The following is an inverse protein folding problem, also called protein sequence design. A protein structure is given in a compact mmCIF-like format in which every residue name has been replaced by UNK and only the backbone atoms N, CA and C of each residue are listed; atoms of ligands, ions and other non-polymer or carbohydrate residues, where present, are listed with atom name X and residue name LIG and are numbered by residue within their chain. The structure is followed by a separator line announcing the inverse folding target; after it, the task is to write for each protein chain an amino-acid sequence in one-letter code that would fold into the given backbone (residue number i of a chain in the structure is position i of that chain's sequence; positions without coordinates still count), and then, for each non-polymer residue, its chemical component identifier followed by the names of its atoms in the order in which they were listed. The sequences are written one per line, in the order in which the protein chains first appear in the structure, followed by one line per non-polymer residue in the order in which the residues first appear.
data_IF_528798925486
#
_entry.id   IF_528798925486
#
_cell.length_a   1.000
_cell.length_b   1.000
_cell.length_c   1.000
_cell.angle_alpha   90.00
_cell.angle_beta   90.00
_cell.angle_gamma   90.00
#
_symmetry.space_group_name_H-M   'P 1'
#
loop_
_entity.id
_entity.type
_entity.pdbx_description
1 polymer ?
#
# COMPACT_ATOMS: atom_id res chain seq x y z
N UNK A 1 8.02 7.60 -29.74
CA UNK A 1 6.78 7.55 -28.11
C UNK A 1 6.46 6.02 -27.83
N UNK A 2 5.70 5.71 -27.99
CA UNK A 2 4.75 4.09 -27.65
C UNK A 2 5.78 3.46 -27.57
N UNK A 3 7.10 3.36 -27.96
CA UNK A 3 8.55 2.36 -27.53
C UNK A 3 9.01 2.72 -26.18
N UNK A 4 9.34 3.60 -25.34
CA UNK A 4 9.72 4.31 -24.42
C UNK A 4 8.79 4.18 -23.67
N UNK A 5 7.64 4.24 -23.85
CA UNK A 5 6.38 4.47 -22.86
C UNK A 5 6.20 2.85 -22.32
N UNK A 6 6.11 1.78 -23.01
CA UNK A 6 6.46 0.38 -23.05
C UNK A 6 7.84 -0.07 -22.70
N UNK A 7 8.68 0.21 -22.53
CA UNK A 7 9.84 -0.06 -21.50
C UNK A 7 9.55 0.69 -20.43
N UNK A 8 9.23 1.89 -20.31
CA UNK A 8 9.03 2.27 -18.88
C UNK A 8 7.89 1.45 -18.28
N UNK A 9 7.27 0.91 -19.07
CA UNK A 9 6.12 -0.37 -17.71
C UNK A 9 6.79 -1.33 -17.97
N UNK A 10 7.68 -1.78 -18.49
CA UNK A 10 8.69 -2.99 -18.53
C UNK A 10 9.66 -3.02 -16.93
N UNK A 11 9.89 -1.91 -17.24
CA UNK A 11 11.33 -1.39 -15.87
C UNK A 11 10.29 -0.86 -14.63
N UNK A 12 9.06 -0.55 -14.49
CA UNK A 12 8.36 -0.62 -13.67
C UNK A 12 7.57 -2.16 -12.56
N UNK A 13 7.39 -2.74 -14.11
CA UNK A 13 7.28 -4.35 -13.28
C UNK A 13 8.71 -5.01 -12.96
N UNK A 14 9.50 -4.20 -13.61
CA UNK A 14 10.61 -5.16 -13.30
C UNK A 14 10.70 -5.02 -11.79
N UNK A 15 11.11 -3.75 -11.82
CA UNK A 15 11.40 -2.66 -10.06
C UNK A 15 10.44 -3.73 -9.38
N UNK A 16 9.24 -3.29 -9.40
CA UNK A 16 8.31 -3.83 -8.26
C UNK A 16 8.23 -5.25 -7.94
N UNK A 17 8.41 -5.98 -9.03
CA UNK A 17 8.51 -7.64 -8.72
C UNK A 17 9.97 -7.77 -7.91
N UNK A 18 11.28 -7.25 -8.50
CA UNK A 18 12.69 -7.13 -7.50
C UNK A 18 12.37 -7.59 -5.79
N UNK A 19 11.54 -7.06 -5.05
CA UNK A 19 11.19 -7.33 -3.98
C UNK A 19 10.88 -9.12 -3.34
N UNK A 20 10.39 -9.21 -4.19
CA UNK A 20 9.55 -10.82 -4.10
C UNK A 20 10.54 -11.84 -3.96
N UNK A 21 12.12 -11.73 -4.21
CA UNK A 21 12.84 -12.30 -4.44
C UNK A 21 14.16 -12.14 -3.10
N UNK A 22 13.69 -11.54 -1.94
CA UNK A 22 14.26 -10.64 -1.06
C UNK A 22 14.30 -12.11 0.05
N UNK A 23 15.22 -12.53 0.31
CA UNK A 23 14.96 -13.62 1.32
C UNK A 23 14.30 -13.17 2.85
N UNK A 24 14.07 -12.10 3.10
CA UNK A 24 13.74 -11.27 4.56
C UNK A 24 12.10 -10.93 4.48
N UNK A 25 11.38 -11.97 3.95
CA UNK A 25 9.83 -11.51 3.86
C UNK A 25 9.32 -11.37 5.29
N UNK A 26 9.73 -12.15 6.27
CA UNK A 26 9.24 -12.33 7.05
C UNK A 26 8.04 -13.33 7.49
N UNK A 27 7.78 -14.29 6.58
CA UNK A 27 6.40 -15.17 6.24
C UNK A 27 5.38 -14.55 5.85
N UNK A 28 5.19 -12.93 5.50
CA UNK A 28 4.59 -12.33 5.11
C UNK A 28 4.37 -12.27 3.74
N UNK A 29 3.21 -12.44 2.66
CA UNK A 29 2.40 -12.30 1.48
C UNK A 29 2.62 -10.94 1.26
N UNK A 30 2.81 -10.60 -0.39
CA UNK A 30 3.12 -9.35 -0.96
C UNK A 30 2.19 -8.63 -0.63
N UNK A 31 0.52 -9.20 -0.50
CA UNK A 31 -0.93 -8.41 -0.11
C UNK A 31 -0.27 -8.31 1.17
N UNK A 32 0.16 -8.83 2.37
CA UNK A 32 0.11 -8.43 3.75
C UNK A 32 0.99 -7.20 3.75
N UNK A 33 2.09 -7.36 2.91
CA UNK A 33 3.02 -6.39 2.87
C UNK A 33 2.43 -5.04 2.54
N UNK A 34 1.75 -4.78 1.29
CA UNK A 34 0.88 -3.83 0.92
C UNK A 34 -0.64 -3.24 1.86
N UNK A 35 -1.16 -4.39 2.70
CA UNK A 35 -1.85 -4.18 3.70
C UNK A 35 -0.99 -3.11 4.83
N UNK A 36 -0.14 -3.28 5.37
CA UNK A 36 0.41 -3.40 6.43
C UNK A 36 1.09 -1.67 5.69
N UNK A 37 1.53 -1.33 4.60
CA UNK A 37 2.08 -0.15 4.50
C UNK A 37 1.00 0.66 3.98
N UNK A 38 0.03 0.37 3.66
CA UNK A 38 -1.43 0.99 3.28
C UNK A 38 -1.72 1.79 5.17
N UNK A 39 -2.03 0.91 5.91
CA UNK A 39 -2.40 1.04 7.47
C UNK A 39 -1.69 1.84 8.06
N UNK A 40 -0.27 1.91 7.96
CA UNK A 40 0.50 2.45 8.08
C UNK A 40 0.60 4.06 8.46
N UNK A 41 0.26 4.27 7.22
CA UNK A 41 0.24 5.53 6.36
C UNK A 41 -1.33 6.50 6.27
N UNK A 42 -2.33 5.16 6.41
CA UNK A 42 -3.82 5.88 6.48
C UNK A 42 -4.34 6.84 7.41
N UNK A 43 -4.92 7.33 7.52
CA UNK A 43 -5.44 8.34 8.25
C UNK A 43 -6.44 7.89 9.14
N UNK A 44 -7.16 7.85 10.01
CA UNK A 44 -8.11 7.31 11.01
C UNK A 44 -8.78 6.74 10.36
N UNK A 45 -9.85 7.46 9.44
CA UNK A 45 -10.69 7.35 8.60
C UNK A 45 -10.94 5.83 7.33
N UNK A 46 -9.59 6.33 6.91
CA UNK A 46 -9.52 5.26 6.07
C UNK A 46 -8.93 4.20 6.54
N UNK A 47 -8.88 3.47 7.63
CA UNK A 47 -8.16 2.40 8.54
C UNK A 47 -8.99 1.08 8.49
N UNK A 48 -9.66 0.92 7.63
CA UNK A 48 -10.99 0.21 7.13
C UNK A 48 -10.44 -1.45 6.17
N UNK A 49 -11.15 -2.11 6.23
CA UNK A 49 -11.62 -3.36 5.65
C UNK A 49 -11.68 -2.43 4.34
N UNK A 50 -12.53 -2.40 3.84
CA UNK A 50 -12.88 -1.58 2.43
C UNK A 50 -12.09 -0.82 1.94
N UNK A 51 -11.45 0.16 2.79
CA UNK A 51 -10.78 0.96 1.96
C UNK A 51 -9.43 0.18 2.02
N UNK A 52 -9.17 -0.64 2.65
CA UNK A 52 -7.90 -1.88 2.41
C UNK A 52 -8.30 -2.18 0.59
N UNK A 53 -9.21 -3.14 0.85
CA UNK A 53 -9.38 -4.07 -0.32
C UNK A 53 -9.49 -2.75 -1.63
N UNK A 54 -9.78 -1.64 -1.54
CA UNK A 54 -10.02 -0.66 -2.63
C UNK A 54 -8.36 -0.23 -2.63
N UNK A 55 -7.49 -0.21 -2.55
CA UNK A 55 -6.17 0.14 -2.15
C UNK A 55 -5.51 -0.75 -3.02
N UNK A 56 -5.73 -2.14 -2.11
CA UNK A 56 -4.73 -3.41 -2.91
C UNK A 56 -5.40 -3.70 -3.72
N UNK A 57 -6.63 -2.96 -4.87
CA UNK A 57 -7.42 -3.56 -5.60
C UNK A 57 -8.01 -4.96 -5.70
N UNK A 58 -8.71 -5.37 -4.43
CA UNK A 58 -8.79 -6.83 -4.25
C UNK A 58 -10.49 -7.15 -3.34
N UNK A 59 -10.45 -7.90 -3.73
CA UNK A 59 -12.02 -8.28 -3.28
C UNK A 59 -12.20 -8.41 -1.70
N UNK A 60 -12.96 -7.69 -1.08
CA UNK A 60 -13.38 -7.80 0.43
C UNK A 60 -13.33 -9.11 1.04
N UNK A 61 -13.62 -9.93 0.60
CA UNK A 61 -13.44 -11.33 1.08
C UNK A 61 -11.74 -11.50 1.24
N UNK A 62 -10.75 -10.95 -0.24
CA UNK A 62 -9.79 -11.41 0.15
C UNK A 62 -8.85 -10.25 1.33
N UNK A 63 -9.58 -9.11 1.41
CA UNK A 63 -8.82 -7.95 2.23
C UNK A 63 -9.52 -8.91 3.60
N UNK A 64 -10.29 -9.29 4.07
CA UNK A 64 -10.78 -9.41 5.26
C UNK A 64 -9.73 -10.83 5.58
N UNK A 65 -9.29 -12.06 4.62
CA UNK A 65 -8.66 -12.73 4.97
C UNK A 65 -7.27 -12.25 5.27
N UNK A 66 -6.92 -11.70 4.54
CA UNK A 66 -5.34 -10.65 4.97
C UNK A 66 -5.41 -9.90 6.19
N UNK A 67 -6.93 -9.14 6.55
CA UNK A 67 -6.44 -9.33 7.88
C UNK A 67 -6.37 -10.12 9.08
N UNK A 68 -7.09 -10.71 8.60
CA UNK A 68 -7.05 -12.09 10.25
C UNK A 68 -5.71 -12.73 9.84
N UNK A 69 -4.92 -12.67 8.85
CA UNK A 69 -3.70 -13.29 9.01
C UNK A 69 -2.54 -12.26 9.38
N UNK A 70 -2.99 -10.93 9.30
CA UNK A 70 -2.11 -10.27 9.73
C UNK A 70 -2.70 -10.06 11.04
N UNK A 71 -3.78 -10.09 12.04
CA UNK A 71 -4.41 -9.97 13.19
C UNK A 71 -3.76 -11.56 13.84
N UNK A 72 -3.54 -12.47 13.04
CA UNK A 72 -3.12 -13.88 13.62
C UNK A 72 -1.54 -14.02 13.74
N UNK A 73 -1.25 -12.69 12.97
CA UNK A 73 0.31 -12.85 13.36
C UNK A 73 0.84 -11.62 14.63
N UNK A 74 -0.20 -11.21 14.86
CA UNK A 74 -0.17 -10.16 15.71
C UNK A 74 0.72 -8.71 15.19
N UNK A 75 0.48 -8.23 14.03
CA UNK A 75 0.79 -7.43 13.54
C UNK A 75 -0.19 -6.04 13.55
N UNK A 76 -1.72 -6.64 13.23
CA UNK A 76 -2.64 -5.29 13.38
C UNK A 76 -3.85 -5.89 14.28
N UNK A 77 -4.53 -4.92 14.95
CA UNK A 77 -5.84 -5.52 15.96
C UNK A 77 -6.80 -4.49 15.32
N UNK A 78 -7.86 -4.94 15.43
CA UNK A 78 -9.34 -4.70 15.12
C UNK A 78 -9.97 -4.05 16.53
N UNK A 79 -10.62 -2.25 15.89
CA UNK A 79 -11.48 -2.17 17.13
C UNK A 79 -12.41 -0.81 16.59
N UNK A 80 -13.37 -1.42 17.45
CA UNK A 80 -14.68 -0.10 16.87
C UNK A 80 -15.08 0.91 17.02
N UNK A 81 -15.00 1.26 16.23
CA UNK A 81 -15.21 3.04 15.66
C UNK A 81 -15.96 3.79 17.04
N UNK A 82 -15.06 4.76 17.46
CA UNK A 82 -16.12 5.64 18.45
C UNK A 82 -17.18 6.39 17.73
N UNK A 83 -16.82 6.45 16.66
CA UNK A 83 -18.17 7.32 16.15
C UNK A 83 -18.93 6.34 15.39
N UNK A 84 -18.93 5.01 14.94
CA UNK A 84 -19.83 3.94 14.38
C UNK A 84 -19.49 2.98 15.05
N UNK A 85 -20.33 2.31 16.31
CA UNK A 85 -20.00 1.19 16.56
C UNK A 85 -19.73 -0.33 15.64
N UNK A 86 -20.91 0.22 13.98
CA UNK A 86 -20.88 -0.95 13.22
C UNK A 86 -19.17 -0.81 12.49
N UNK A 87 -18.71 0.26 12.45
CA UNK A 87 -17.12 0.38 11.63
C UNK A 87 -16.70 -0.35 12.78
N UNK A 88 -15.46 -1.28 11.89
CA UNK A 88 -14.04 -1.58 12.35
C UNK A 88 -13.06 -0.87 11.83
N UNK A 89 -11.97 -0.53 12.64
CA UNK A 89 -10.97 0.04 12.35
C UNK A 89 -9.42 -0.92 12.74
N UNK A 90 -9.06 -0.86 12.04
CA UNK A 90 -7.51 -1.69 11.72
C UNK A 90 -6.47 -0.61 12.24
N UNK A 91 -5.85 -0.81 12.92
CA UNK A 91 -4.52 -0.43 13.93
C UNK A 91 -3.50 -1.11 13.86
N UNK A 92 -2.48 -0.74 13.26
CA UNK A 92 -1.29 -1.42 13.55
C UNK A 92 -0.69 -1.19 15.08
N UNK A 93 -0.17 -2.37 14.99
CA UNK A 93 0.41 -2.97 16.71
C UNK A 93 1.65 -2.51 16.92
N UNK A 94 2.90 -2.51 17.68
CA UNK A 94 4.10 -2.25 17.91
C UNK A 94 4.87 -3.23 17.30
N UNK A 95 4.39 -4.21 17.05
CA UNK A 95 5.16 -5.69 16.73
C UNK A 95 5.09 -5.46 14.49
N UNK A 96 3.87 -4.90 14.49
CA UNK A 96 3.85 -4.25 12.91
C UNK A 96 4.15 -3.52 12.65
N UNK A 97 4.73 -2.50 13.83
CA UNK A 97 5.49 -1.02 13.09
C UNK A 97 7.40 -1.78 12.81
N UNK A 98 7.68 -2.80 14.13
CA UNK A 98 8.62 -3.17 14.08
C UNK A 98 8.74 -4.08 12.92
N UNK A 99 7.86 -4.96 12.41
CA UNK A 99 8.23 -5.50 11.09
C UNK A 99 7.86 -4.98 9.60
N UNK A 100 7.75 -3.64 9.56
CA UNK A 100 7.70 -2.66 9.14
C UNK A 100 9.36 -2.09 8.69
N UNK A 101 10.09 -1.86 9.66
CA UNK A 101 11.50 -1.95 9.58
C UNK A 101 12.55 -2.52 8.72
N UNK A 102 11.94 -3.80 8.37
CA UNK A 102 12.51 -5.27 7.27
C UNK A 102 12.01 -4.89 6.23
N UNK A 103 11.24 -4.02 6.18
CA UNK A 103 10.48 -3.93 4.82
C UNK A 103 11.44 -4.34 3.59
N UNK A 104 10.70 -5.27 2.43
CA UNK A 104 12.07 -6.26 1.51
C UNK A 104 11.84 -4.70 0.50
N UNK A 105 11.24 -3.87 0.40
CA UNK A 105 11.31 -2.95 -0.19
C UNK A 105 12.10 -1.94 -0.34
N UNK A 106 12.97 -1.76 0.85
CA UNK A 106 13.79 -0.85 0.80
C UNK A 106 14.87 -0.22 -0.14
N UNK A 107 15.43 -1.29 -0.54
CA UNK A 107 16.41 -1.33 -1.28
C UNK A 107 15.17 -0.20 -2.83
N UNK A 108 14.59 -0.36 -2.99
CA UNK A 108 13.96 0.13 -3.73
C UNK A 108 13.44 1.23 -3.49
N UNK A 109 12.93 1.68 -2.41
CA UNK A 109 13.10 3.14 -2.29
C UNK A 109 13.99 3.52 -1.87
N UNK A 110 15.46 3.50 -1.53
CA UNK A 110 16.82 4.04 -1.46
C UNK A 110 17.10 4.16 -3.18
N UNK A 111 17.01 3.28 -4.22
CA UNK A 111 16.88 3.60 -5.70
C UNK A 111 16.43 5.09 -5.39
N UNK A 112 14.51 5.05 -5.54
CA UNK A 112 14.17 6.26 -6.01
C UNK A 112 14.32 7.14 -5.30
N UNK A 113 14.89 7.36 -3.93
CA UNK A 113 15.49 8.67 -3.20
C UNK A 113 16.41 9.11 -3.75
N UNK A 114 17.91 8.54 -4.31
CA UNK A 114 18.77 9.11 -5.17
C UNK A 114 18.69 9.04 -6.68
N UNK A 115 17.62 9.27 -7.19
CA UNK A 115 17.48 10.07 -8.07
C UNK A 115 17.22 11.45 -8.09
N UNK A 116 18.21 11.92 -9.53
CA UNK A 116 18.82 13.19 -9.52
C UNK A 116 17.58 13.81 -10.18
N UNK A 117 16.25 13.54 -10.63
CA UNK A 117 15.06 14.40 -10.83
C UNK A 117 14.36 14.27 -9.39
N UNK A 118 14.90 13.63 -8.03
CA UNK A 118 14.48 14.25 -6.94
C UNK A 118 12.92 12.95 -7.01
N UNK A 119 12.82 12.45 -5.41
CA UNK A 119 11.71 11.45 -5.27
C UNK A 119 10.37 12.06 -5.44
N UNK A 120 10.01 13.25 -5.37
CA UNK A 120 8.60 14.31 -5.14
C UNK A 120 8.30 14.12 -6.78
N UNK A 121 8.88 14.87 -7.80
CA UNK A 121 8.92 14.63 -9.05
C UNK A 121 8.83 12.98 -9.64
N UNK A 122 9.60 12.14 -9.22
CA UNK A 122 8.94 10.52 -9.64
C UNK A 122 7.76 10.39 -8.99
N UNK A 123 7.54 10.33 -7.42
CA UNK A 123 5.98 10.18 -7.38
C UNK A 123 5.10 11.14 -7.86
N UNK A 124 5.01 11.84 -8.13
CA UNK A 124 4.03 12.99 -8.93
C UNK A 124 3.55 12.42 -10.16
N UNK A 125 4.57 12.11 -11.16
CA UNK A 125 4.56 11.41 -12.27
C UNK A 125 3.65 10.12 -12.24
N UNK A 126 4.18 9.21 -11.07
CA UNK A 126 3.62 8.12 -10.95
C UNK A 126 1.88 8.09 -10.87
N UNK A 127 1.79 9.26 -9.87
CA UNK A 127 0.22 9.17 -9.44
C UNK A 127 -0.58 10.29 -10.62
N UNK A 128 0.14 10.68 -11.32
CA UNK A 128 -0.52 11.22 -12.53
C UNK A 128 -0.79 9.97 -13.74
N UNK A 129 -0.07 9.25 -13.61
CA UNK A 129 -0.42 8.01 -14.54
C UNK A 129 -1.38 7.24 -14.26
N UNK A 130 -1.44 7.10 -12.48
CA UNK A 130 -2.03 6.26 -11.52
C UNK A 130 -3.73 6.95 -12.01
N UNK A 131 -3.72 8.16 -11.83
CA UNK A 131 -4.92 9.25 -12.03
C UNK A 131 -5.61 8.65 -13.43
N UNK A 132 -4.77 8.90 -14.48
CA UNK A 132 -5.67 8.72 -15.75
C UNK A 132 -5.94 6.95 -16.40
N UNK A 133 -4.83 6.28 -15.20
CA UNK A 133 -5.55 4.86 -15.57
C UNK A 133 -7.11 5.26 -14.70
N UNK A 134 -7.59 5.23 -13.32
CA UNK A 134 -8.53 5.41 -12.60
C UNK A 134 -9.85 5.91 -12.96
N UNK A 135 -9.78 7.95 -13.76
CA UNK A 135 -10.20 8.13 -14.70
C UNK A 135 -10.62 7.17 -16.01
N UNK A 136 -10.51 6.42 -16.26
CA UNK A 136 -11.15 5.50 -17.27
C UNK A 136 -12.15 4.48 -17.10
N UNK A 137 -11.51 3.86 -15.25
CA UNK A 137 -12.07 2.53 -14.67
C UNK A 137 -13.54 3.08 -13.56
N UNK A 138 -13.63 4.48 -13.91
CA UNK A 138 -14.65 4.86 -12.58
C UNK A 138 -14.07 4.48 -11.67
N UNK A 139 -13.18 4.75 -10.59
CA UNK A 139 -12.45 4.05 -9.68
C UNK A 139 -11.90 5.02 -8.60
N UNK A 140 -12.25 5.43 -7.98
CA UNK A 140 -11.63 6.49 -7.23
C UNK A 140 -10.50 6.00 -6.27
N UNK A 141 -9.75 6.72 -6.77
CA UNK A 141 -8.23 6.33 -5.95
C UNK A 141 -8.40 6.49 -4.17
N UNK A 142 -8.63 5.55 -3.29
CA UNK A 142 -8.44 5.56 -1.82
C UNK A 142 -6.38 6.12 -1.52
N UNK A 143 -6.32 7.25 -2.43
CA UNK A 143 -4.88 7.59 -2.15
C UNK A 143 -4.74 7.90 -0.53
N UNK A 144 -3.72 7.43 -0.24
CA UNK A 144 -3.60 7.57 1.41
C UNK A 144 -3.14 9.23 1.66
N UNK A 145 -4.66 9.45 1.84
CA UNK A 145 -4.81 11.24 2.21
C UNK A 145 -3.77 12.03 2.96
N UNK A 146 -2.99 12.29 2.86
CA UNK A 146 -2.56 13.21 3.72
C UNK A 146 -2.71 15.05 3.44
N UNK A 147 -3.74 15.49 2.21
CA UNK A 147 -4.79 15.97 1.80
C UNK A 147 -6.23 16.10 2.26
N UNK A 148 -6.51 15.09 2.74
CA UNK A 148 -8.14 14.98 3.29
C UNK A 148 -8.39 16.06 4.47
N UNK A 149 -8.96 17.17 4.20
CA UNK A 149 -9.40 18.13 5.24
C UNK A 149 -10.79 17.46 5.21
N UNK A 150 -10.82 16.81 6.44
CA UNK A 150 -12.49 16.62 6.66
C UNK A 150 -12.37 16.65 8.20
#
# INVERSE_FOLDING_TARGET
MITAAREAVDLLLQAASNWQFEDNRNGLLDREWMALRFLVRANRFSRTPSALAQFVGISRATASQTVGRLEDKGYIQRRRSDQDKRSVILDVTPRGEKVLASDPIAPLVNAIAALELGANKFRDLLRHVLEQLDARRDRHHADSCRQCIF
#
